data_IF_979402601247
#
_entry.id   IF_979402601247
#
_cell.length_a   1.000
_cell.length_b   1.000
_cell.length_c   1.000
_cell.angle_alpha   90.00
_cell.angle_beta   90.00
_cell.angle_gamma   90.00
#
_symmetry.space_group_name_H-M   'P 1'
#
loop_
_entity.id
_entity.type
_entity.pdbx_description
1 polymer ?
#
# COMPACT_ATOMS: atom_id res chain seq x y z
N UNK A 1 29.61 -28.26 -24.68
CA UNK A 1 29.70 -28.13 -23.36
C UNK A 1 30.49 -27.14 -22.51
N UNK A 2 30.17 -26.03 -21.85
CA UNK A 2 28.86 -25.33 -21.36
C UNK A 2 28.93 -24.10 -21.51
N UNK A 3 27.82 -23.38 -21.82
CA UNK A 3 27.18 -22.38 -21.06
C UNK A 3 27.53 -21.81 -20.17
N UNK A 4 26.90 -20.13 -20.04
CA UNK A 4 27.23 -19.27 -19.41
C UNK A 4 26.53 -19.59 -17.95
N UNK A 5 27.06 -19.23 -17.02
CA UNK A 5 26.36 -18.73 -15.60
C UNK A 5 26.76 -17.60 -15.12
N UNK A 6 26.28 -16.56 -15.83
CA UNK A 6 26.03 -15.20 -15.38
C UNK A 6 25.30 -14.85 -14.43
N UNK A 7 25.97 -15.57 -12.59
CA UNK A 7 25.22 -15.03 -11.45
C UNK A 7 24.37 -13.40 -11.81
N UNK A 8 23.02 -13.83 -12.38
CA UNK A 8 22.56 -12.70 -12.00
C UNK A 8 22.19 -12.53 -10.67
N UNK A 9 23.17 -11.37 -10.19
CA UNK A 9 22.51 -10.79 -8.91
C UNK A 9 21.75 -9.90 -9.17
N UNK A 10 20.32 -10.11 -8.50
CA UNK A 10 19.15 -9.46 -8.13
C UNK A 10 19.53 -8.17 -7.62
N UNK A 11 19.72 -7.25 -8.44
CA UNK A 11 19.90 -5.76 -8.06
C UNK A 11 18.34 -5.65 -7.09
N UNK A 12 18.87 -5.24 -5.96
CA UNK A 12 17.83 -4.78 -5.10
C UNK A 12 17.35 -3.67 -5.56
N UNK A 13 16.65 -3.04 -6.17
CA UNK A 13 16.07 -2.05 -6.43
C UNK A 13 15.65 -1.18 -5.99
N UNK A 14 16.32 -0.12 -5.20
CA UNK A 14 15.45 0.53 -3.98
C UNK A 14 14.08 0.93 -4.24
N UNK A 15 13.45 0.97 -3.62
CA UNK A 15 12.06 1.54 -4.00
C UNK A 15 11.91 2.91 -4.78
N UNK A 16 10.89 2.93 -5.37
CA UNK A 16 10.54 4.33 -5.75
C UNK A 16 10.10 5.17 -4.99
N UNK A 17 11.09 6.33 -3.99
CA UNK A 17 10.29 6.48 -3.30
C UNK A 17 9.66 7.94 -4.04
N UNK A 18 9.07 8.80 -3.28
CA UNK A 18 7.90 10.27 -4.00
C UNK A 18 7.84 10.86 -2.43
N UNK A 19 8.77 11.76 -2.22
CA UNK A 19 8.05 12.47 -0.80
C UNK A 19 8.14 11.85 0.62
N UNK A 20 9.82 10.54 0.21
CA UNK A 20 9.47 9.87 1.90
C UNK A 20 9.00 8.94 1.61
N UNK A 21 7.92 8.68 0.53
CA UNK A 21 6.69 7.62 0.38
C UNK A 21 7.10 6.45 -0.52
N UNK A 22 6.77 5.41 -0.47
CA UNK A 22 6.98 4.47 -1.43
C UNK A 22 5.52 3.40 -1.28
N UNK A 23 4.95 3.45 -2.66
CA UNK A 23 3.87 3.24 -3.05
C UNK A 23 3.95 2.03 -3.52
N UNK A 24 2.34 0.67 -3.23
CA UNK A 24 2.09 -0.63 -3.67
C UNK A 24 0.97 -0.46 -4.06
N UNK A 25 1.16 -1.31 -4.78
CA UNK A 25 0.19 -2.21 -6.12
C UNK A 25 0.30 -3.81 -4.83
N UNK A 26 -0.86 -3.65 -4.39
CA UNK A 26 -1.15 -5.27 -3.62
C UNK A 26 -2.50 -6.18 -4.42
N UNK A 27 -1.83 -7.01 -4.98
CA UNK A 27 -2.49 -7.93 -5.97
C UNK A 27 -3.27 -8.93 -5.03
N UNK A 28 -4.44 -9.82 -5.56
CA UNK A 28 -4.67 -11.18 -5.20
C UNK A 28 -3.65 -12.17 -5.55
N UNK A 29 -3.47 -12.91 -4.87
CA UNK A 29 -2.20 -14.20 -5.45
C UNK A 29 -2.81 -14.91 -6.30
N UNK A 30 -3.85 -15.13 -6.55
CA UNK A 30 -4.69 -16.49 -7.14
C UNK A 30 -5.28 -15.53 -8.85
N UNK A 31 -6.20 -14.49 -8.45
CA UNK A 31 -6.50 -13.31 -9.54
C UNK A 31 -5.59 -12.52 -9.94
N UNK A 32 -4.97 -11.88 -9.24
CA UNK A 32 -4.30 -10.75 -10.13
C UNK A 32 -4.94 -9.73 -9.88
N UNK A 33 -5.92 -9.44 -9.23
CA UNK A 33 -7.25 -8.04 -8.79
C UNK A 33 -6.49 -7.49 -7.89
N UNK A 34 -6.10 -5.92 -8.59
CA UNK A 34 -6.25 -4.92 -7.19
C UNK A 34 -7.02 -5.12 -6.45
N UNK A 35 -6.21 -5.07 -5.38
CA UNK A 35 -7.44 -5.45 -3.85
C UNK A 35 -6.95 -4.39 -3.05
N UNK A 36 -5.54 -3.55 -3.20
CA UNK A 36 -5.73 -2.46 -2.15
C UNK A 36 -4.35 -1.48 -3.26
N UNK A 37 -4.56 -0.07 -3.21
CA UNK A 37 -3.56 0.82 -3.23
C UNK A 37 -3.22 1.07 -1.91
N UNK A 38 -1.57 1.19 -1.93
CA UNK A 38 -0.75 1.25 -0.64
C UNK A 38 0.07 1.98 -0.81
N UNK A 39 0.49 2.57 0.65
CA UNK A 39 1.88 3.16 0.56
C UNK A 39 2.51 3.09 2.15
N UNK A 40 4.31 2.87 2.30
CA UNK A 40 4.53 2.92 3.37
C UNK A 40 5.88 4.19 3.20
N UNK A 41 6.13 4.46 4.76
CA UNK A 41 7.16 6.14 4.79
C UNK A 41 8.19 4.87 5.74
N UNK A 42 9.10 4.44 4.90
CA UNK A 42 10.24 3.85 5.09
C UNK A 42 11.52 5.29 6.16
N UNK A 43 11.33 6.18 5.45
CA UNK A 43 12.11 7.14 6.45
C UNK A 43 11.80 7.99 7.45
N UNK A 44 10.19 7.05 7.93
CA UNK A 44 9.71 7.31 9.50
C UNK A 44 10.88 7.32 10.52
N UNK A 45 10.46 8.63 11.21
CA UNK A 45 11.98 8.77 12.78
C UNK A 45 11.30 7.48 13.31
N UNK A 46 10.14 6.59 13.76
CA UNK A 46 9.50 5.84 14.53
C UNK A 46 9.39 4.59 14.08
N UNK A 47 10.33 3.08 14.51
CA UNK A 47 10.53 1.96 13.59
C UNK A 47 8.63 1.49 13.65
N UNK A 48 7.76 1.67 14.41
CA UNK A 48 6.27 1.62 14.30
C UNK A 48 5.95 2.16 12.81
N UNK A 49 6.07 3.52 12.81
CA UNK A 49 5.63 4.09 11.35
C UNK A 49 6.19 3.94 10.03
N UNK A 50 7.32 3.31 10.67
CA UNK A 50 8.15 2.51 9.16
C UNK A 50 8.06 1.60 9.05
N UNK A 51 7.29 0.10 9.62
CA UNK A 51 6.39 -0.58 9.30
C UNK A 51 4.81 -0.38 9.03
N UNK A 52 4.25 0.31 9.05
CA UNK A 52 2.75 0.99 9.27
C UNK A 52 2.67 0.73 7.42
N UNK A 53 1.56 0.48 7.00
CA UNK A 53 1.28 0.38 5.33
C UNK A 53 -0.26 1.22 5.48
N UNK A 54 -0.21 2.14 4.90
CA UNK A 54 -1.59 3.07 4.98
C UNK A 54 -2.29 2.56 3.54
N UNK A 55 -3.23 2.07 3.39
CA UNK A 55 -4.11 1.49 1.87
C UNK A 55 -5.59 2.78 1.88
N UNK A 56 -5.82 3.01 0.84
CA UNK A 56 -6.85 3.65 0.48
C UNK A 56 -7.85 3.57 0.41
N UNK A 57 -8.93 4.11 1.04
CA UNK A 57 -10.41 3.65 1.20
C UNK A 57 -11.27 5.09 0.25
N UNK A 58 -11.58 4.84 -1.02
CA UNK A 58 -11.68 5.47 -2.34
C UNK A 58 -12.98 6.34 -2.26
N UNK A 59 -13.97 5.56 -1.48
CA UNK A 59 -15.30 6.69 -0.89
C UNK A 59 -14.87 7.50 -0.10
N UNK A 60 -14.22 7.54 1.10
CA UNK A 60 -13.61 8.71 2.14
C UNK A 60 -12.66 9.54 1.64
N UNK A 61 -12.01 9.60 0.59
CA UNK A 61 -10.74 9.67 -0.14
C UNK A 61 -9.73 10.01 1.39
N UNK A 62 -9.51 9.29 1.74
CA UNK A 62 -8.41 8.91 2.72
C UNK A 62 -8.07 7.63 2.36
N UNK A 63 -6.30 7.55 2.74
CA UNK A 63 -5.53 6.02 3.27
C UNK A 63 -5.79 6.20 4.71
N UNK A 64 -6.18 5.26 5.42
CA UNK A 64 -6.29 4.13 6.59
C UNK A 64 -4.52 3.45 7.09
N UNK A 65 -4.17 3.31 8.52
CA UNK A 65 -3.38 2.58 8.14
C UNK A 65 -3.84 1.22 8.92
N UNK A 66 -3.63 0.16 7.67
CA UNK A 66 -3.82 -1.06 8.03
C UNK A 66 -3.16 -1.96 8.78
N UNK A 67 -3.34 -2.57 9.84
CA UNK A 67 -2.97 -3.36 10.62
C UNK A 67 -2.31 -5.07 10.10
N UNK A 68 -3.49 -5.58 9.24
CA UNK A 68 -3.05 -6.60 8.98
C UNK A 68 -2.80 -6.69 7.35
N UNK A 69 -2.76 -5.36 6.46
CA UNK A 69 -1.61 -5.09 5.22
C UNK A 69 -0.47 -4.48 5.40
N UNK A 70 -0.30 -4.40 7.40
CA UNK A 70 1.44 -3.92 7.59
C UNK A 70 1.86 -5.44 8.05
N UNK A 71 0.89 -6.53 8.76
CA UNK A 71 1.46 -7.95 9.18
C UNK A 71 1.93 -8.11 7.67
N UNK A 72 0.91 -8.39 6.86
CA UNK A 72 1.08 -9.28 5.45
C UNK A 72 2.41 -8.17 4.74
N UNK A 73 2.51 -7.32 4.87
CA UNK A 73 3.93 -6.85 4.16
C UNK A 73 5.31 -7.31 4.59
N UNK A 74 5.10 -7.31 5.91
CA UNK A 74 6.35 -7.78 6.44
C UNK A 74 6.74 -9.40 6.90
N UNK A 75 5.72 -10.28 6.01
CA UNK A 75 5.89 -11.59 6.22
C UNK A 75 6.39 -12.09 5.07
N UNK A 76 7.27 -13.40 4.76
CA UNK A 76 8.26 -13.13 3.09
C UNK A 76 7.73 -14.64 2.83
N UNK A 77 6.87 -15.28 3.14
CA UNK A 77 6.83 -17.22 2.89
C UNK A 77 5.38 -17.20 2.63
N UNK A 78 4.36 -16.16 3.44
CA UNK A 78 2.75 -16.34 3.58
C UNK A 78 2.28 -15.28 3.39
N UNK A 79 2.02 -14.67 2.51
CA UNK A 79 1.61 -13.01 1.99
C UNK A 79 0.49 -13.76 1.14
N UNK A 80 -0.92 -13.26 1.91
CA UNK A 80 -2.19 -13.13 0.98
C UNK A 80 -1.79 -12.34 -0.56
N UNK A 81 -1.14 -10.92 -0.72
CA UNK A 81 -0.79 -9.97 -1.67
C UNK A 81 0.71 -10.47 -2.02
N UNK A 82 0.38 -10.20 -3.38
CA UNK A 82 1.65 -9.77 -4.26
C UNK A 82 1.49 -8.18 -4.04
N UNK A 83 2.90 -7.53 -3.39
CA UNK A 83 3.16 -6.34 -2.99
C UNK A 83 4.33 -5.59 -4.09
N UNK A 84 3.50 -5.24 -5.20
CA UNK A 84 4.45 -4.51 -6.17
C UNK A 84 4.83 -2.80 -5.81
N UNK A 85 5.98 -2.71 -5.63
CA UNK A 85 6.58 -1.28 -5.71
C UNK A 85 6.04 -0.90 -7.36
N UNK A 86 5.56 0.25 -7.28
CA UNK A 86 5.09 1.43 -8.30
C UNK A 86 5.37 2.57 -7.90
N UNK A 87 5.16 3.56 -9.31
CA UNK A 87 5.65 5.14 -8.94
C UNK A 87 4.03 5.69 -8.67
N UNK A 88 4.89 6.75 -8.27
CA UNK A 88 3.48 7.99 -8.18
C UNK A 88 2.38 8.09 -8.92
N UNK A 89 2.65 8.17 -10.30
CA UNK A 89 2.39 8.11 -11.12
C UNK A 89 0.90 7.17 -11.63
N UNK A 90 1.79 5.95 -11.57
CA UNK A 90 0.97 4.80 -11.29
C UNK A 90 -0.28 4.60 -10.43
N UNK A 91 0.41 5.17 -9.07
CA UNK A 91 -0.51 5.33 -8.23
C UNK A 91 -1.79 6.21 -8.24
N UNK A 92 -1.39 7.15 -9.04
CA UNK A 92 -2.21 8.14 -9.02
C UNK A 92 -3.84 7.64 -10.32
N UNK A 93 -3.02 6.71 -11.27
CA UNK A 93 -3.93 5.58 -11.74
C UNK A 93 -4.70 4.82 -11.38
N UNK A 94 -3.73 4.07 -10.31
CA UNK A 94 -4.91 2.72 -10.15
C UNK A 94 -5.53 3.42 -8.72
N UNK A 95 -5.42 4.61 -8.38
CA UNK A 95 -6.14 5.44 -6.86
C UNK A 95 -7.63 5.00 -7.55
N UNK A 96 -7.89 5.71 -8.41
CA UNK A 96 -9.45 5.95 -9.42
C UNK A 96 -9.70 3.83 -9.76
N UNK A 97 -9.29 3.06 -10.11
CA UNK A 97 -9.40 1.90 -9.97
C UNK A 97 -9.36 0.92 -8.61
N UNK A 98 -9.04 1.45 -7.58
CA UNK A 98 -8.70 0.58 -6.77
C UNK A 98 -10.26 0.40 -6.13
N UNK A 99 -10.72 -0.87 -5.84
CA UNK A 99 -12.04 -1.29 -5.63
C UNK A 99 -12.28 -0.47 -3.99
N UNK A 100 -13.50 -0.32 -4.02
CA UNK A 100 -14.38 -0.57 -2.39
C UNK A 100 -13.98 -1.41 -1.41
N UNK A 101 -13.25 -0.78 -0.19
CA UNK A 101 -13.32 -2.21 0.62
C UNK A 101 -14.54 -2.63 1.15
N UNK A 102 -15.01 -3.88 1.90
CA UNK A 102 -16.12 -4.42 2.17
C UNK A 102 -16.10 -3.63 3.96
N UNK A 103 -17.19 -3.71 4.32
CA UNK A 103 -17.57 -3.25 5.23
C UNK A 103 -17.41 -4.12 6.36
N UNK A 104 -16.62 -5.14 6.13
CA UNK A 104 -16.01 -6.17 7.04
C UNK A 104 -14.69 -5.59 6.89
N UNK A 105 -14.13 -5.19 5.98
CA UNK A 105 -12.35 -4.88 5.60
C UNK A 105 -12.44 -3.73 6.48
N UNK A 106 -13.10 -2.63 6.71
CA UNK A 106 -13.57 -1.47 7.37
C UNK A 106 -13.04 -1.68 8.85
N UNK A 107 -14.49 -2.27 9.09
CA UNK A 107 -14.46 -2.96 10.92
C UNK A 107 -13.52 -3.63 11.10
N UNK A 108 -12.65 -4.27 10.50
CA UNK A 108 -11.56 -5.47 10.55
C UNK A 108 -10.02 -4.22 11.25
N UNK A 109 -9.85 -3.48 10.00
CA UNK A 109 -9.02 -2.02 10.10
C UNK A 109 -9.46 -1.00 11.53
N UNK A 110 -10.46 -0.80 11.69
CA UNK A 110 -10.42 0.02 12.70
C UNK A 110 -10.52 -0.72 14.32
N UNK A 111 -10.08 -2.27 14.33
CA UNK A 111 -10.72 -3.03 15.09
C UNK A 111 -8.80 -4.09 15.24
N UNK A 112 -7.90 -3.62 15.49
CA UNK A 112 -5.86 -3.87 15.06
C UNK A 112 -6.28 -4.99 16.21
N UNK A 113 -5.69 -6.08 15.84
CA UNK A 113 -5.51 -7.39 16.43
C UNK A 113 -3.71 -7.19 16.58
N UNK A 114 -3.03 -7.13 16.41
CA UNK A 114 -1.62 -7.16 15.99
C UNK A 114 -0.77 -6.05 15.65
N UNK A 115 0.25 -5.59 15.75
CA UNK A 115 1.40 -4.41 15.50
C UNK A 115 1.14 -3.24 15.57
N UNK A 116 -0.73 -3.06 15.19
CA UNK A 116 -1.11 -1.69 15.93
C UNK A 116 -2.08 -1.64 17.28
N UNK A 117 -2.07 -0.51 17.82
CA UNK A 117 -2.95 0.22 18.79
C UNK A 117 -4.55 0.64 17.89
N UNK A 118 -5.79 1.14 18.63
CA UNK A 118 -6.54 1.66 18.23
C UNK A 118 -5.61 3.25 18.23
N UNK A 119 -5.02 3.70 18.25
CA UNK A 119 -4.56 5.03 18.75
C UNK A 119 -3.77 4.91 17.63
N UNK A 120 -2.94 3.85 17.03
CA UNK A 120 -2.07 3.79 15.77
C UNK A 120 -2.68 4.23 14.12
N UNK A 121 -4.13 3.79 14.42
CA UNK A 121 -5.33 4.04 12.67
C UNK A 121 -5.57 5.51 12.64
N UNK A 122 -3.89 5.91 12.28
CA UNK A 122 -4.09 7.46 11.80
C UNK A 122 -4.76 7.05 10.43
N UNK A 123 -5.34 8.64 9.80
CA UNK A 123 -5.65 8.52 8.60
C UNK A 123 -4.57 9.73 7.82
N UNK A 124 -4.58 9.66 6.33
CA UNK A 124 -4.06 10.45 5.72
C UNK A 124 -4.90 10.74 3.92
N UNK A 125 -5.02 12.09 4.12
CA UNK A 125 -6.08 12.51 2.91
C UNK A 125 -5.38 12.22 1.87
N UNK A 126 -6.25 11.81 0.26
CA UNK A 126 -5.82 11.96 -0.43
C UNK A 126 -5.02 13.35 -1.59
N UNK A 127 -5.49 14.64 -0.76
CA UNK A 127 -4.67 15.53 -1.29
C UNK A 127 -3.79 15.78 -0.56
N UNK A 128 -3.13 14.93 0.09
CA UNK A 128 -1.77 15.43 0.58
C UNK A 128 -0.76 13.89 0.43
N UNK A 129 -1.55 12.74 0.14
CA UNK A 129 -0.52 11.85 0.01
C UNK A 129 -0.46 11.68 -2.07
N UNK A 130 -1.27 11.55 -2.51
CA UNK A 130 -1.58 11.44 -4.15
C UNK A 130 -1.64 13.00 -5.00
N UNK A 131 -2.35 14.00 -4.05
CA UNK A 131 -2.59 15.38 -4.87
C UNK A 131 -3.50 15.93 -4.81
N UNK A 132 -4.24 16.87 -5.42
CA UNK A 132 -5.39 17.73 -5.29
C UNK A 132 -5.87 17.17 -7.11
N UNK A 133 -5.97 17.16 -7.74
CA UNK A 133 -6.19 16.19 -9.29
C UNK A 133 -6.62 15.19 -8.87
N UNK A 134 -5.93 14.02 -8.27
CA UNK A 134 -6.20 12.58 -7.68
C UNK A 134 -7.79 12.82 -6.87
N UNK A 135 -7.54 13.31 -6.09
CA UNK A 135 -8.81 13.85 -4.94
C UNK A 135 -9.55 14.16 -5.68
N UNK A 136 -10.00 14.72 -6.64
CA UNK A 136 -10.94 15.60 -7.52
C UNK A 136 -11.78 14.47 -8.12
N UNK A 137 -10.90 13.98 -8.93
CA UNK A 137 -11.30 12.80 -9.84
C UNK A 137 -11.80 11.26 -9.11
N UNK A 138 -10.96 11.24 -8.10
CA UNK A 138 -11.88 10.19 -7.11
C UNK A 138 -13.36 10.80 -6.40
N UNK A 139 -13.35 12.28 -6.43
CA UNK A 139 -14.79 12.97 -5.74
C UNK A 139 -15.59 12.59 -6.75
N UNK A 140 -15.42 12.82 -8.61
CA UNK A 140 -15.81 12.58 -9.57
C UNK A 140 -16.57 11.12 -9.74
N UNK A 141 -15.81 10.04 -9.24
CA UNK A 141 -16.16 8.62 -9.03
C UNK A 141 -17.55 8.06 -8.58
N UNK A 142 -17.57 9.18 -7.71
CA UNK A 142 -18.63 8.65 -7.01
C UNK A 142 -20.04 9.00 -7.23
#
# INVERSE_FOLDING_TARGET
MRARETGERIAVTRPLAHNGRVFWKLTDTDSEELVWLAFTRPDARSALARRKVWTLIPHLQEFLANWFVSVDHVRTDQRQWVHTNIDVDEARELALLAPQPQAEDIKRITRPEAVLTIDDIDRLKVTTVLGRGTAQALKARR
#
